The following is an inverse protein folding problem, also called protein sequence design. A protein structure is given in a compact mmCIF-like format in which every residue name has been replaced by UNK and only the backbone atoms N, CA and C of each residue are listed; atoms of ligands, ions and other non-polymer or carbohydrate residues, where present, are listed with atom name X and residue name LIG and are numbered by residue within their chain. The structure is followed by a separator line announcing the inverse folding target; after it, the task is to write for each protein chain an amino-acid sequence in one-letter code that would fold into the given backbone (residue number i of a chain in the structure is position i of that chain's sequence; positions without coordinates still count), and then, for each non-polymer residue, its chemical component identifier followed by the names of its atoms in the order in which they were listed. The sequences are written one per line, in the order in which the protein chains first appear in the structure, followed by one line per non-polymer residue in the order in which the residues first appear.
data_IF_230922629697
#
_entry.id   IF_230922629697
#
_cell.length_a   1.000
_cell.length_b   1.000
_cell.length_c   1.000
_cell.angle_alpha   90.00
_cell.angle_beta   90.00
_cell.angle_gamma   90.00
#
_symmetry.space_group_name_H-M   'P 1'
#
loop_
_entity.id
_entity.type
_entity.pdbx_description
1 polymer ?
#
# COMPACT_ATOMS: atom_id res chain seq x y z
N UNK A 1 5.40 -2.46 7.67
CA UNK A 1 4.69 -4.16 7.19
C UNK A 1 3.65 -3.51 5.96
N UNK A 2 3.95 -4.85 5.17
CA UNK A 2 3.39 -4.93 4.31
C UNK A 2 2.85 -6.33 3.85
N UNK A 3 1.01 -6.45 3.96
CA UNK A 3 0.30 -7.58 3.82
C UNK A 3 -0.64 -7.70 2.80
N UNK A 4 -0.82 -9.08 2.30
CA UNK A 4 -1.84 -9.30 1.31
C UNK A 4 -2.92 -9.57 1.59
N UNK A 5 -4.37 -8.59 0.74
CA UNK A 5 -6.05 -8.43 1.54
C UNK A 5 -6.54 -9.38 0.51
N UNK A 6 -7.75 -9.29 1.07
CA UNK A 6 -8.48 -9.97 0.03
C UNK A 6 -9.08 -9.01 -1.05
N UNK A 7 -8.86 -7.97 -1.06
CA UNK A 7 -9.14 -6.17 -2.06
C UNK A 7 -9.23 -7.16 -3.02
N UNK A 8 -9.48 -7.20 -3.93
CA UNK A 8 -9.59 -7.19 -5.60
C UNK A 8 -9.04 -6.30 -6.32
N UNK A 9 -7.96 -5.80 -7.50
CA UNK A 9 -7.51 -5.11 -8.04
C UNK A 9 -8.41 -5.16 -8.94
N UNK A 10 -8.88 -4.55 -9.93
CA UNK A 10 -9.42 -3.82 -11.44
C UNK A 10 -8.25 -5.04 -12.44
N UNK A 11 -8.92 -6.38 -12.68
CA UNK A 11 -8.44 -7.19 -13.80
C UNK A 11 -8.26 -6.33 -15.23
N UNK A 12 -6.88 -6.57 -15.49
CA UNK A 12 -6.28 -6.23 -16.74
C UNK A 12 -5.71 -7.26 -17.54
N UNK A 13 -6.21 -8.33 -18.39
CA UNK A 13 -5.90 -9.38 -18.98
C UNK A 13 -5.50 -10.45 -18.17
N UNK A 14 -4.24 -10.88 -18.49
CA UNK A 14 -3.34 -12.04 -17.51
C UNK A 14 -2.77 -10.95 -16.06
N UNK A 15 -3.26 -9.93 -16.06
CA UNK A 15 -2.65 -9.31 -14.49
C UNK A 15 -3.98 -9.26 -13.61
N UNK A 16 -3.94 -10.16 -12.81
CA UNK A 16 -5.26 -10.24 -12.12
C UNK A 16 -4.68 -10.97 -10.42
N UNK A 17 -5.34 -10.07 -9.05
CA UNK A 17 -4.99 -10.43 -8.11
C UNK A 17 -5.16 -9.68 -7.31
N UNK A 18 -4.79 -9.19 -5.81
CA UNK A 18 -5.31 -8.59 -4.59
C UNK A 18 -4.55 -7.80 -4.57
N UNK A 19 -4.78 -6.14 -3.63
CA UNK A 19 -3.72 -5.27 -3.70
C UNK A 19 -2.72 -5.64 -2.40
N UNK A 20 -2.03 -5.53 -2.69
CA UNK A 20 -0.52 -5.25 -1.28
C UNK A 20 -1.07 -4.41 -0.69
N UNK A 21 -0.80 -4.15 0.43
CA UNK A 21 -0.61 -2.63 1.14
C UNK A 21 0.09 -2.76 2.21
N UNK A 22 0.35 -1.38 2.46
CA UNK A 22 1.19 -1.28 3.29
C UNK A 22 0.43 -0.12 4.83
N UNK A 23 0.94 -0.99 5.90
CA UNK A 23 0.28 -0.07 6.92
C UNK A 23 0.96 0.59 7.89
N UNK A 24 0.47 1.76 8.75
CA UNK A 24 1.01 2.54 9.39
C UNK A 24 0.48 2.91 10.85
N UNK A 25 0.67 2.49 11.92
CA UNK A 25 -0.25 3.34 12.55
C UNK A 25 0.01 4.65 12.81
N UNK A 26 -1.35 5.31 13.58
CA UNK A 26 -1.36 6.98 13.83
C UNK A 26 -2.49 6.80 14.82
N UNK A 27 -2.02 7.96 15.82
CA UNK A 27 -2.80 8.80 16.57
C UNK A 27 -4.26 8.94 15.56
N UNK A 28 -5.24 9.22 16.36
CA UNK A 28 -6.91 9.23 14.94
C UNK A 28 -6.95 10.53 14.66
N UNK A 29 -6.12 11.73 15.27
CA UNK A 29 -6.17 13.13 14.96
C UNK A 29 -5.14 13.15 13.40
N UNK A 30 -3.60 12.22 13.99
CA UNK A 30 -2.99 12.31 13.09
C UNK A 30 -3.05 11.56 11.52
N UNK A 31 -3.93 10.51 11.91
CA UNK A 31 -4.40 9.48 10.64
C UNK A 31 -5.63 10.28 9.78
N UNK A 32 -6.35 10.76 10.37
CA UNK A 32 -7.37 12.17 9.49
C UNK A 32 -6.26 13.39 8.83
N UNK A 33 -5.08 13.89 9.46
CA UNK A 33 -4.04 14.36 9.10
C UNK A 33 -3.61 14.09 7.86
N UNK A 34 -3.19 12.34 7.83
CA UNK A 34 -2.31 11.34 7.17
C UNK A 34 -3.43 10.97 5.53
N UNK A 35 -4.83 10.98 5.68
CA UNK A 35 -5.88 11.48 5.47
C UNK A 35 -5.81 12.31 4.17
N UNK A 36 -5.86 13.67 4.79
CA UNK A 36 -6.27 15.16 3.73
C UNK A 36 -4.37 15.17 2.96
N UNK A 37 -3.57 14.81 3.65
CA UNK A 37 -2.10 14.86 2.73
C UNK A 37 -2.38 14.02 1.87
N UNK A 38 -2.52 12.73 2.05
CA UNK A 38 -2.30 11.78 1.29
C UNK A 38 -3.43 11.78 -0.03
N UNK A 39 -4.71 12.46 0.38
CA UNK A 39 -5.63 11.49 -0.41
C UNK A 39 -5.49 12.85 -1.83
N UNK A 40 -4.24 14.04 -1.86
CA UNK A 40 -4.07 15.53 -2.71
C UNK A 40 -3.74 14.33 -3.43
N UNK A 41 -3.05 13.60 -3.88
CA UNK A 41 -1.79 12.75 -4.41
C UNK A 41 -2.47 11.04 -5.80
N UNK A 42 -3.12 11.34 -6.03
CA UNK A 42 -4.15 10.15 -5.97
C UNK A 42 -3.89 9.11 -7.27
N UNK A 43 -2.09 9.94 -8.16
CA UNK A 43 -1.38 9.01 -9.24
C UNK A 43 -0.07 8.59 -8.21
N UNK A 44 -0.08 8.93 -7.08
CA UNK A 44 1.63 8.46 -6.27
C UNK A 44 0.65 7.26 -4.84
N UNK A 45 0.54 8.17 -4.11
CA UNK A 45 0.41 7.33 -2.70
C UNK A 45 -1.19 6.85 -2.86
N UNK A 46 -1.85 8.17 -2.99
CA UNK A 46 -3.28 8.49 -2.86
C UNK A 46 -3.64 8.55 -1.75
N UNK A 47 -5.54 8.13 -1.39
CA UNK A 47 -5.84 7.97 0.06
C UNK A 47 -5.93 6.58 0.29
N UNK A 48 -5.57 6.11 1.94
CA UNK A 48 -5.53 4.79 2.14
C UNK A 48 -6.57 4.13 1.67
N UNK A 49 -6.53 2.89 1.25
CA UNK A 49 -7.79 1.69 1.20
C UNK A 49 -8.30 1.18 2.16
N UNK A 50 -8.05 1.39 3.57
CA UNK A 50 -8.52 0.93 4.31
C UNK A 50 -8.34 1.75 5.82
N UNK A 51 -9.20 1.44 7.06
CA UNK A 51 -9.01 2.24 8.45
C UNK A 51 -9.11 1.45 9.15
N UNK A 52 -8.37 0.96 10.42
CA UNK A 52 -9.15 0.06 11.52
C UNK A 52 -9.06 -1.04 11.32
N UNK A 53 -10.12 -1.77 11.36
CA UNK A 53 -9.74 -3.30 12.06
C UNK A 53 -9.41 -4.31 10.60
N UNK A 54 -8.43 -4.59 10.74
CA UNK A 54 -7.29 -5.11 9.61
C UNK A 54 -8.04 -6.62 9.06
N UNK A 55 -8.93 -7.04 9.73
CA UNK A 55 -9.43 -8.54 9.38
C UNK A 55 -10.62 -8.44 8.40
N UNK A 56 -11.02 -6.97 8.54
CA UNK A 56 -12.07 -6.57 7.45
C UNK A 56 -11.36 -6.62 6.08
N UNK A 57 -9.82 -6.18 6.07
CA UNK A 57 -8.98 -6.72 4.33
C UNK A 57 -8.27 -7.93 4.32
N UNK A 58 -9.02 -8.65 5.36
CA UNK A 58 -8.25 -10.27 5.15
C UNK A 58 -7.22 -10.60 6.05
N UNK A 59 -6.44 -9.47 7.00
CA UNK A 59 -5.48 -9.62 7.46
C UNK A 59 -5.94 -10.49 8.95
N UNK A 60 -5.74 -11.48 8.77
CA UNK A 60 -6.23 -11.95 10.08
C UNK A 60 -4.82 -11.93 11.66
N UNK A 61 -3.77 -11.52 11.66
CA UNK A 61 -3.11 -11.37 12.18
C UNK A 61 -1.60 -10.53 11.81
N UNK A 62 -2.18 -8.92 12.56
CA UNK A 62 -1.37 -7.85 12.04
C UNK A 62 0.55 -8.24 12.41
N UNK A 63 0.65 -9.13 13.40
CA UNK A 63 2.34 -9.64 13.43
C UNK A 63 2.82 -10.22 12.89
N UNK A 64 1.89 -10.87 11.69
CA UNK A 64 2.77 -11.87 10.43
C UNK A 64 2.68 -10.68 9.36
N UNK A 65 3.65 -10.34 8.83
CA UNK A 65 3.98 -8.94 7.82
C UNK A 65 4.53 -10.33 6.43
N UNK A 66 4.09 -9.91 5.63
CA UNK A 66 3.95 -10.66 4.28
C UNK A 66 5.49 -10.06 3.59
N UNK A 67 5.69 -8.97 3.64
CA UNK A 67 6.90 -7.99 3.32
C UNK A 67 7.57 -6.83 4.72
N UNK A 68 8.53 -6.96 4.55
CA UNK A 68 8.94 -5.86 4.85
C UNK A 68 9.35 -6.24 7.10
N UNK A 69 9.25 -5.19 7.83
CA UNK A 69 9.19 -5.26 8.97
C UNK A 69 8.04 -5.10 9.62
N UNK A 70 8.06 -5.68 10.54
CA UNK A 70 6.57 -5.21 11.40
C UNK A 70 6.32 -4.06 12.42
N UNK A 71 5.82 -3.32 12.44
CA UNK A 71 5.47 -2.19 13.42
C UNK A 71 4.57 -2.53 14.39
N UNK A 72 4.72 -2.11 15.74
CA UNK A 72 3.72 -2.46 16.70
C UNK A 72 2.67 -1.65 16.49
N UNK A 73 1.46 -1.61 16.82
CA UNK A 73 -0.10 -1.03 16.92
C UNK A 73 0.47 -0.39 18.89
N UNK A 74 0.48 0.88 18.73
CA UNK A 74 0.25 0.97 20.44
C UNK A 74 -1.03 1.47 20.77
N UNK A 75 -1.49 1.35 22.03
CA UNK A 75 -2.70 1.77 22.44
C UNK A 75 -2.82 3.05 22.35
N UNK A 76 -4.03 3.77 21.61
CA UNK A 76 -4.56 4.53 20.92
C UNK A 76 -4.40 4.67 19.69
N UNK A 77 -3.84 3.96 19.08
CA UNK A 77 -3.18 4.13 17.60
C UNK A 77 -4.29 3.75 16.80
N UNK A 78 -4.31 3.96 15.49
CA UNK A 78 -5.05 2.52 14.46
C UNK A 78 -4.25 2.48 13.50
N UNK A 79 -4.39 1.36 12.83
CA UNK A 79 -3.38 0.91 11.50
C UNK A 79 -4.70 1.30 10.66
N UNK A 80 -3.27 2.10 9.37
CA UNK A 80 -4.05 2.97 8.51
C UNK A 80 -3.08 2.10 7.47
N UNK A 81 -4.08 1.92 5.94
CA UNK A 81 -3.57 0.70 4.82
C UNK A 81 -3.46 1.76 3.46
N UNK A 82 -1.93 1.73 3.04
CA UNK A 82 -2.40 2.67 1.94
C UNK A 82 -1.97 1.39 0.83
N UNK A 83 -2.47 1.27 -0.30
CA UNK A 83 -2.23 0.47 -1.77
C UNK A 83 -0.42 0.91 -1.58
N UNK A 84 -0.05 -0.35 -2.36
CA UNK A 84 1.70 -0.71 -2.04
C UNK A 84 2.14 -0.80 -3.43
N UNK A 85 3.41 -0.38 -3.72
CA UNK A 85 3.97 -0.43 -5.08
C UNK A 85 4.56 -1.84 -5.28
N UNK A 86 4.00 -3.02 -4.08
CA UNK A 86 4.74 -4.27 -4.18
C UNK A 86 3.45 -4.92 -5.31
N UNK A 87 2.32 -4.85 -5.16
CA UNK A 87 1.08 -5.26 -5.30
C UNK A 87 1.35 -5.79 -7.56
N UNK A 88 2.07 -4.79 -7.67
CA UNK A 88 1.91 -5.73 -9.44
C UNK A 88 3.10 -6.58 -9.03
N UNK A 89 4.11 -6.77 -8.69
CA UNK A 89 5.28 -7.52 -8.01
C UNK A 89 4.41 -8.77 -8.14
N UNK A 90 3.48 -8.91 -6.94
CA UNK A 90 2.97 -9.97 -6.59
C UNK A 90 1.65 -10.42 -7.74
N UNK A 91 1.38 -9.54 -8.46
CA UNK A 91 0.26 -9.55 -9.78
C UNK A 91 0.88 -10.61 -10.72
N UNK A 92 2.44 -9.96 -10.85
CA UNK A 92 3.30 -10.23 -12.08
C UNK A 92 3.59 -11.79 -11.60
N UNK A 93 3.80 -12.34 -10.52
CA UNK A 93 4.49 -14.00 -9.86
C UNK A 93 2.96 -14.58 -10.62
N UNK A 94 2.29 -14.13 -10.30
CA UNK A 94 0.82 -14.83 -10.80
C UNK A 94 1.10 -15.15 -12.48
N UNK A 95 0.91 -13.78 -13.11
CA UNK A 95 0.69 -13.49 -14.81
C UNK A 95 1.74 -14.29 -15.35
N UNK A 96 3.04 -14.47 -14.55
CA UNK A 96 4.07 -15.32 -15.59
C UNK A 96 4.67 -14.57 -16.65
N UNK A 97 5.26 -13.17 -17.15
CA UNK A 97 5.49 -12.86 -18.51
C UNK A 97 6.83 -13.35 -18.96
N UNK A 98 6.69 -13.17 -20.24
CA UNK A 98 8.52 -14.17 -20.25
C UNK A 98 9.48 -13.34 -20.18
N UNK A 99 9.17 -11.99 -19.79
CA UNK A 99 10.31 -11.48 -19.65
C UNK A 99 9.77 -10.36 -18.42
N UNK A 100 9.84 -9.97 -17.50
CA UNK A 100 9.64 -8.81 -16.21
C UNK A 100 11.21 -8.25 -15.87
N UNK A 101 11.28 -7.01 -15.36
CA UNK A 101 12.26 -6.25 -14.87
C UNK A 101 11.71 -5.13 -13.53
N UNK A 102 12.05 -5.10 -12.97
CA UNK A 102 11.84 -4.35 -11.70
C UNK A 102 13.23 -3.54 -10.79
N UNK A 103 12.39 -2.70 -10.36
CA UNK A 103 13.50 -2.34 -8.96
C UNK A 103 13.73 -2.87 -7.72
N UNK A 104 14.78 -2.96 -7.59
CA UNK A 104 14.93 -3.69 -6.37
C UNK A 104 14.55 -2.86 -5.34
N UNK A 105 13.65 -3.60 -3.96
CA UNK A 105 13.36 -2.98 -3.10
C UNK A 105 14.24 -1.86 -2.36
N UNK A 106 14.12 -0.60 -2.15
CA UNK A 106 14.70 0.40 -1.56
C UNK A 106 15.84 1.03 -2.40
N UNK A 107 15.48 0.65 -3.72
CA UNK A 107 16.22 1.37 -4.82
C UNK A 107 15.35 1.76 -5.88
N UNK A 108 14.36 2.29 -5.58
CA UNK A 108 13.71 3.13 -6.82
C UNK A 108 14.12 4.11 -7.52
N UNK A 109 13.71 4.64 -8.82
CA UNK A 109 14.02 5.35 -9.85
C UNK A 109 13.71 6.96 -8.96
N UNK A 110 14.92 8.00 -8.53
CA UNK A 110 14.60 8.99 -8.54
C UNK A 110 14.11 9.82 -9.50
N UNK A 111 13.24 10.74 -9.17
CA UNK A 111 13.05 11.87 -10.68
C UNK A 111 12.94 13.15 -10.48
N UNK A 112 13.00 14.08 -11.55
CA UNK A 112 13.23 15.56 -11.44
C UNK A 112 11.62 15.84 -10.89
N UNK A 113 10.62 14.98 -11.06
CA UNK A 113 9.09 15.61 -10.96
C UNK A 113 9.22 15.74 -9.23
N UNK A 114 8.71 17.53 -8.69
CA UNK A 114 7.87 17.54 -7.33
C UNK A 114 7.02 16.58 -7.16
N UNK A 115 6.97 16.22 -5.78
CA UNK A 115 5.69 16.09 -5.24
C UNK A 115 4.29 17.11 -5.26
N UNK A 116 4.72 18.14 -5.43
CA UNK A 116 4.01 19.45 -5.30
C UNK A 116 3.60 19.19 -6.85
N UNK A 117 4.06 19.13 -7.76
CA UNK A 117 3.76 19.29 -8.90
C UNK A 117 2.81 17.64 -9.46
N UNK A 118 2.61 16.88 -8.42
CA UNK A 118 1.35 15.67 -8.87
C UNK A 118 0.04 15.64 -7.92
N UNK A 119 0.16 17.01 -6.91
CA UNK A 119 -0.74 17.37 -6.32
C UNK A 119 -1.84 17.50 -7.34
N UNK A 120 -3.12 16.70 -6.72
CA UNK A 120 -4.38 17.07 -7.27
C UNK A 120 -5.57 18.07 -5.93
N UNK A 121 -5.83 18.87 -6.32
CA UNK A 121 -6.28 19.74 -5.29
C UNK A 121 -5.44 21.35 -5.17
#
# INVERSE_FOLDING_TARGET
AMYRTNIEAAPAGPFQGNYVVSMRPYKPADAIRAIQVTSRFPNVHGAPVHFGDPAAIGIQDITKVDFGDFYPVYEGEVPVFWACGVTPQVIIENAKPPICITHKPSHMLMTDLLNAELAML
#
